data_IF_115462384733
#
_entry.id   IF_115462384733
#
_cell.length_a   1.000
_cell.length_b   1.000
_cell.length_c   1.000
_cell.angle_alpha   90.00
_cell.angle_beta   90.00
_cell.angle_gamma   90.00
#
_symmetry.space_group_name_H-M   'P 1'
#
loop_
_entity.id
_entity.type
_entity.pdbx_description
1 polymer ?
#
# COMPACT_ATOMS: atom_id res chain seq x y z
N UNK A 1 8.21 -21.34 -1.42
CA UNK A 1 8.71 -20.59 -1.73
C UNK A 1 8.41 -18.96 -1.62
N UNK A 2 9.55 -18.02 -1.52
CA UNK A 2 9.62 -16.75 -1.02
C UNK A 2 9.80 -15.96 -1.97
N UNK A 3 8.51 -15.04 -2.28
CA UNK A 3 8.37 -13.96 -3.41
C UNK A 3 9.22 -12.89 -3.54
N UNK A 4 9.73 -12.24 -3.83
CA UNK A 4 10.15 -10.91 -4.11
C UNK A 4 8.98 -10.05 -3.36
N UNK A 5 9.36 -9.20 -2.47
CA UNK A 5 8.61 -8.12 -2.04
C UNK A 5 9.05 -6.48 -2.31
N UNK A 6 8.13 -5.93 -2.42
CA UNK A 6 7.94 -4.42 -3.24
C UNK A 6 7.70 -3.46 -2.14
N UNK A 7 8.68 -2.88 -1.19
CA UNK A 7 8.06 -1.74 -0.39
C UNK A 7 7.72 -0.53 -1.24
N UNK A 8 6.32 0.05 -0.71
CA UNK A 8 5.60 1.26 -1.41
C UNK A 8 5.52 2.59 -0.52
N UNK A 9 5.94 2.24 0.82
CA UNK A 9 5.85 3.72 2.02
C UNK A 9 7.34 3.22 2.98
N UNK A 10 6.76 3.72 3.79
CA UNK A 10 7.54 3.90 4.95
C UNK A 10 7.75 2.74 6.07
N UNK A 11 6.38 2.69 6.55
CA UNK A 11 6.38 1.66 7.36
C UNK A 11 6.21 0.12 7.21
N UNK A 12 6.60 -0.82 7.97
CA UNK A 12 6.56 -2.18 7.21
C UNK A 12 4.93 -3.04 6.78
N UNK A 13 4.30 -2.46 7.53
CA UNK A 13 3.20 -2.72 6.71
C UNK A 13 2.41 -2.18 5.17
N UNK A 14 3.27 -1.45 4.87
CA UNK A 14 3.22 -0.55 3.35
C UNK A 14 4.72 -1.56 2.45
N UNK A 15 4.08 -2.83 2.91
CA UNK A 15 5.03 -4.01 1.74
C UNK A 15 4.01 -5.01 1.20
N UNK A 16 4.24 -5.50 -0.26
CA UNK A 16 3.67 -6.66 -0.59
C UNK A 16 4.30 -7.75 -1.76
N UNK A 17 3.81 -8.70 -2.17
CA UNK A 17 5.01 -9.35 -3.00
C UNK A 17 4.62 -8.79 -4.28
N UNK A 18 5.66 -8.96 -5.02
CA UNK A 18 5.65 -8.06 -6.59
C UNK A 18 4.52 -8.95 -7.65
N UNK A 19 3.75 -9.62 -7.18
CA UNK A 19 2.30 -9.69 -7.67
C UNK A 19 1.35 -9.82 -7.05
N UNK A 20 1.45 -8.87 -5.88
CA UNK A 20 0.03 -8.60 -5.00
C UNK A 20 -0.81 -6.97 -5.25
N UNK A 21 -1.35 -6.49 -4.33
CA UNK A 21 -2.33 -5.42 -4.74
C UNK A 21 -1.96 -4.53 -3.60
N UNK A 22 -2.00 -3.03 -3.77
CA UNK A 22 -1.87 -2.05 -2.92
C UNK A 22 -3.04 -2.38 -2.41
N UNK A 23 -3.68 -2.05 -0.93
CA UNK A 23 -5.10 -1.67 -0.63
C UNK A 23 -5.33 -0.36 -0.68
N UNK A 24 -6.64 -0.18 -1.28
CA UNK A 24 -7.71 0.87 -0.77
C UNK A 24 -7.38 1.64 0.43
N UNK A 25 -7.22 3.03 0.45
CA UNK A 25 -6.96 4.02 1.81
C UNK A 25 -8.77 3.97 2.26
N UNK A 26 -9.84 3.81 1.27
CA UNK A 26 -11.20 4.01 1.45
C UNK A 26 -11.58 2.54 2.51
N UNK A 27 -10.74 1.29 2.31
CA UNK A 27 -11.38 0.54 2.62
C UNK A 27 -10.77 0.33 4.21
N UNK A 28 -9.79 1.39 4.79
CA UNK A 28 -8.53 1.45 6.10
C UNK A 28 -9.74 2.28 7.01
N UNK A 29 -9.83 1.76 7.84
CA UNK A 29 -10.62 1.94 9.08
C UNK A 29 -9.97 3.06 9.83
N UNK A 30 -8.70 3.11 9.91
CA UNK A 30 -8.18 3.99 11.22
C UNK A 30 -7.45 5.05 10.25
N UNK A 31 -7.81 6.27 10.55
CA UNK A 31 -7.79 7.33 9.72
C UNK A 31 -6.32 7.64 9.61
N UNK A 32 -5.85 7.30 10.74
CA UNK A 32 -4.11 7.73 10.56
C UNK A 32 -3.23 6.91 9.41
N UNK A 33 -3.93 5.50 9.79
CA UNK A 33 -3.18 4.39 8.15
C UNK A 33 -3.71 4.73 7.15
N UNK A 34 -5.15 5.37 6.88
CA UNK A 34 -5.48 5.53 6.24
C UNK A 34 -4.83 6.72 5.03
N UNK A 35 -4.33 7.74 6.04
CA UNK A 35 -3.81 9.28 5.61
C UNK A 35 -2.28 9.11 5.08
N UNK A 36 -1.53 7.37 5.89
CA UNK A 36 0.02 7.11 5.44
C UNK A 36 -0.09 6.07 4.47
N UNK A 37 -1.61 5.64 3.73
CA UNK A 37 -1.21 5.19 2.70
C UNK A 37 -1.58 5.77 1.63
N UNK A 38 -2.48 6.57 1.76
CA UNK A 38 -2.55 8.08 0.51
C UNK A 38 -1.65 8.33 0.38
N UNK A 39 -0.45 8.95 1.35
CA UNK A 39 0.34 9.91 1.19
C UNK A 39 1.50 8.55 0.43
N UNK A 40 1.71 7.62 0.91
CA UNK A 40 2.60 6.33 -0.10
C UNK A 40 2.10 6.17 -1.79
N UNK A 41 0.65 6.20 -1.88
CA UNK A 41 0.30 5.90 -2.66
C UNK A 41 0.21 7.15 -3.96
N UNK A 42 0.15 8.23 -3.33
CA UNK A 42 0.27 9.22 -4.10
C UNK A 42 1.90 9.60 -4.49
N UNK A 43 2.75 9.69 -3.44
CA UNK A 43 4.11 9.64 -3.32
C UNK A 43 4.80 8.50 -4.43
N UNK A 44 4.31 7.49 -4.59
CA UNK A 44 5.21 6.79 -5.52
C UNK A 44 4.30 6.56 -6.49
N UNK A 45 3.47 7.30 -7.09
CA UNK A 45 2.47 7.49 -8.05
C UNK A 45 1.68 5.90 -8.39
N UNK A 46 1.17 5.15 -7.35
CA UNK A 46 0.68 3.83 -7.47
C UNK A 46 -0.70 4.22 -7.59
N UNK A 47 -1.60 3.45 -8.01
CA UNK A 47 -2.88 3.24 -8.10
C UNK A 47 -3.69 1.97 -7.21
N UNK A 48 -4.48 2.47 -5.97
CA UNK A 48 -4.68 1.47 -5.52
C UNK A 48 -5.53 0.25 -6.18
N UNK A 49 -5.23 -0.87 -5.68
CA UNK A 49 -6.48 -1.94 -6.84
C UNK A 49 -7.66 -1.36 -6.97
N UNK A 50 -8.13 -1.87 -8.00
CA UNK A 50 -9.40 -1.65 -8.35
C UNK A 50 -10.72 -2.78 -7.41
N UNK A 51 -11.72 -1.87 -7.39
CA UNK A 51 -12.43 -2.65 -6.12
C UNK A 51 -13.53 -3.09 -7.30
#
# INVERSE_FOLDING_TARGET
>A
MLEPMVTWGISPDQADNINGSLPDPSDEKDPHKRLAQEKALAYMELAPKPA
#
